data_IF_796229551696
#
_entry.id   IF_796229551696
#
_cell.length_a   1.000
_cell.length_b   1.000
_cell.length_c   1.000
_cell.angle_alpha   90.00
_cell.angle_beta   90.00
_cell.angle_gamma   90.00
#
_symmetry.space_group_name_H-M   'P 1'
#
loop_
_entity.id
_entity.type
_entity.pdbx_description
1 polymer ?
#
# COMPACT_ATOMS: atom_id res chain seq x y z
N UNK A 1 -11.08 -0.22 -5.63
CA UNK A 1 -9.61 0.10 -5.57
C UNK A 1 -9.14 0.97 -5.98
N UNK A 2 -8.11 1.92 -5.45
CA UNK A 2 -7.34 3.21 -6.01
C UNK A 2 -5.64 2.51 -5.97
N UNK A 3 -5.87 3.15 -7.33
CA UNK A 3 -4.42 2.96 -8.05
C UNK A 3 -3.06 4.41 -7.97
N UNK A 4 -2.43 4.26 -7.69
CA UNK A 4 -1.66 5.75 -8.13
C UNK A 4 -0.27 4.90 -8.37
N UNK A 5 -0.02 5.21 -10.32
CA UNK A 5 1.24 5.25 -11.17
C UNK A 5 1.80 6.10 -10.55
N UNK A 6 3.38 6.26 -10.39
CA UNK A 6 4.79 6.68 -10.40
C UNK A 6 4.61 7.74 -9.16
N UNK A 7 4.33 7.61 -7.99
CA UNK A 7 4.32 8.46 -6.87
C UNK A 7 6.23 8.81 -6.36
N UNK A 8 6.87 8.45 -6.89
CA UNK A 8 8.27 8.49 -7.25
C UNK A 8 8.25 9.48 -8.62
N UNK A 9 8.12 11.11 -7.46
CA UNK A 9 8.74 11.89 -8.82
C UNK A 9 10.19 12.32 -8.43
N UNK A 10 11.19 11.96 -9.61
CA UNK A 10 12.86 11.90 -9.01
C UNK A 10 13.10 13.30 -8.50
N UNK A 11 12.30 14.59 -9.71
CA UNK A 11 12.64 15.89 -9.24
C UNK A 11 12.45 16.03 -7.75
N UNK A 12 11.55 15.53 -6.84
CA UNK A 12 10.89 15.66 -5.78
C UNK A 12 11.15 15.44 -4.74
N UNK A 13 12.70 14.75 -4.63
CA UNK A 13 13.70 14.38 -2.95
C UNK A 13 12.72 13.46 -2.48
N UNK A 14 11.96 12.47 -3.01
CA UNK A 14 10.64 11.86 -1.98
C UNK A 14 11.49 10.48 -1.99
N UNK A 15 11.39 9.47 -0.95
CA UNK A 15 12.08 8.42 -0.70
C UNK A 15 13.26 8.32 -0.11
N UNK A 16 13.74 9.30 0.04
CA UNK A 16 15.29 9.88 0.73
C UNK A 16 15.24 9.33 2.22
N UNK A 17 16.51 8.77 2.83
CA UNK A 17 16.72 7.85 3.83
C UNK A 17 16.18 8.86 5.05
N UNK A 18 14.93 8.01 5.77
CA UNK A 18 14.49 8.81 7.22
C UNK A 18 13.63 10.18 6.76
N UNK A 19 12.99 9.99 5.83
CA UNK A 19 12.01 10.80 5.50
C UNK A 19 10.40 10.10 5.32
N UNK A 20 9.72 11.41 5.97
CA UNK A 20 8.62 10.68 5.61
C UNK A 20 7.93 11.72 5.12
N UNK A 21 7.39 10.89 3.28
CA UNK A 21 6.88 11.14 2.64
C UNK A 21 4.90 11.34 2.36
N UNK A 22 4.43 12.59 2.26
CA UNK A 22 3.02 12.09 2.17
C UNK A 22 2.37 12.54 0.77
N UNK A 23 1.28 12.09 0.24
CA UNK A 23 1.22 11.69 -0.59
C UNK A 23 -0.58 11.87 -0.98
N UNK A 24 -1.43 12.94 -1.89
CA UNK A 24 -2.85 12.70 -1.98
C UNK A 24 -3.06 12.26 -3.19
N UNK A 25 -4.08 11.20 -3.33
CA UNK A 25 -4.27 10.33 -4.34
C UNK A 25 -5.58 10.40 -4.38
N UNK A 26 -6.40 10.57 -5.32
CA UNK A 26 -7.79 11.08 -5.82
C UNK A 26 -8.21 9.67 -6.61
N UNK A 27 -9.26 8.72 -6.08
CA UNK A 27 -9.93 8.04 -6.57
C UNK A 27 -11.33 7.97 -6.07
N UNK A 28 -11.84 6.88 -6.26
CA UNK A 28 -13.46 6.45 -5.77
C UNK A 28 -13.55 5.97 -4.43
N UNK A 29 -14.38 6.88 -3.99
CA UNK A 29 -14.52 6.08 -2.36
C UNK A 29 -14.77 4.88 -1.67
N UNK A 30 -13.49 4.72 -1.28
CA UNK A 30 -12.95 3.50 -0.91
C UNK A 30 -14.08 3.26 0.40
N UNK A 31 -14.07 1.40 1.03
CA UNK A 31 -14.70 0.95 1.91
C UNK A 31 -14.11 1.88 3.42
N UNK A 32 -15.15 2.13 4.64
CA UNK A 32 -14.37 2.81 5.20
C UNK A 32 -13.39 1.91 6.01
N UNK A 33 -12.93 0.69 6.00
CA UNK A 33 -12.41 0.02 6.75
C UNK A 33 -11.03 -0.50 5.40
N UNK A 34 -9.67 0.20 5.80
CA UNK A 34 -8.92 -0.15 4.85
C UNK A 34 -7.81 -1.70 5.26
N UNK A 35 -8.37 -2.46 4.54
CA UNK A 35 -7.95 -3.93 5.34
C UNK A 35 -6.45 -4.06 4.23
N UNK A 36 -6.21 -4.05 2.85
CA UNK A 36 -5.39 -4.31 2.07
C UNK A 36 -4.68 -2.68 1.46
N UNK A 37 -3.21 -3.35 1.42
CA UNK A 37 -1.94 -2.57 0.64
C UNK A 37 -1.03 -3.29 0.08
N UNK A 38 -0.98 -2.78 -1.03
CA UNK A 38 0.40 -3.54 -1.85
C UNK A 38 0.90 -2.15 -2.59
N UNK A 39 2.36 -2.79 -2.34
CA UNK A 39 3.76 -1.29 -2.85
C UNK A 39 3.88 -2.63 -4.08
N UNK A 40 4.72 -1.48 -5.03
CA UNK A 40 4.95 -1.98 -6.65
C UNK A 40 6.45 -1.17 -6.02
N UNK A 41 7.33 -1.63 -6.33
CA UNK A 41 8.76 -1.19 -6.58
C UNK A 41 9.07 -1.15 -7.81
N UNK A 42 9.95 -0.42 -8.81
CA UNK A 42 10.29 -0.57 -9.76
C UNK A 42 11.75 0.06 -10.14
N UNK A 43 12.96 -0.49 -10.66
CA UNK A 43 14.09 0.16 -10.81
C UNK A 43 15.56 -0.08 -9.67
N UNK A 44 16.49 0.20 -9.59
CA UNK A 44 17.72 -0.27 -8.71
C UNK A 44 17.36 0.85 -6.95
N UNK A 45 16.30 1.31 -6.53
CA UNK A 45 16.49 1.85 -5.25
C UNK A 45 15.88 1.02 -4.19
N UNK A 46 16.82 0.62 -3.51
CA UNK A 46 16.47 -0.20 -2.40
C UNK A 46 15.24 0.04 -1.40
N UNK A 47 14.21 0.04 -1.29
CA UNK A 47 13.51 0.91 -0.15
C UNK A 47 13.10 0.52 0.24
N UNK A 48 13.05 0.61 2.16
CA UNK A 48 12.80 0.02 3.11
C UNK A 48 12.09 0.80 3.97
N UNK A 49 10.74 0.80 3.58
CA UNK A 49 9.39 1.78 4.00
C UNK A 49 9.54 0.76 5.73
N UNK A 50 9.40 2.04 6.99
CA UNK A 50 9.10 1.57 8.21
C UNK A 50 8.13 1.02 8.00
N UNK A 51 7.00 1.96 8.15
CA UNK A 51 5.23 2.27 7.57
C UNK A 51 4.73 3.12 6.53
N UNK A 52 3.69 2.60 6.38
CA UNK A 52 3.16 2.95 5.72
C UNK A 52 1.05 3.38 6.33
N UNK A 53 0.99 4.70 6.08
CA UNK A 53 0.14 5.16 7.06
C UNK A 53 -1.23 5.75 5.76
N UNK A 54 -2.33 4.88 5.85
CA UNK A 54 -3.45 5.85 4.75
C UNK A 54 -4.39 6.00 5.75
N UNK A 55 -4.93 7.50 5.46
CA UNK A 55 -5.79 8.63 6.21
C UNK A 55 -6.30 8.86 4.72
N UNK A 56 -8.02 9.20 4.99
CA UNK A 56 -8.60 9.67 4.42
C UNK A 56 -10.42 9.98 5.19
N UNK A 57 -11.42 9.60 4.00
CA UNK A 57 -12.62 9.73 4.76
C UNK A 57 -13.04 8.35 5.86
N UNK A 58 -12.33 7.51 5.94
CA UNK A 58 -12.46 6.09 6.63
C UNK A 58 -11.07 6.06 7.60
N UNK A 59 -10.90 5.50 8.58
CA UNK A 59 -10.40 5.46 9.66
C UNK A 59 -8.76 4.96 9.54
N UNK A 60 -8.09 6.00 9.83
CA UNK A 60 -6.71 5.82 9.27
C UNK A 60 -6.13 4.48 9.51
N UNK A 61 -5.12 4.01 8.93
CA UNK A 61 -4.75 2.57 8.50
C UNK A 61 -3.32 2.30 8.50
N UNK A 62 -2.90 1.54 9.65
CA UNK A 62 -1.54 1.96 9.34
C UNK A 62 -0.72 0.36 9.04
N UNK A 63 0.11 -0.07 8.17
CA UNK A 63 0.52 -1.11 7.72
C UNK A 63 2.62 -1.15 7.76
N UNK A 64 2.93 -1.95 8.65
CA UNK A 64 4.69 -1.83 8.99
C UNK A 64 5.23 -2.92 7.91
N UNK A 65 6.11 -2.57 7.34
CA UNK A 65 6.76 -3.07 6.48
C UNK A 65 8.47 -3.54 6.68
N UNK A 66 8.77 -2.80 7.25
CA UNK A 66 10.54 -2.69 7.44
C UNK A 66 11.38 -3.68 7.15
N UNK A 67 10.94 -4.20 6.03
CA UNK A 67 12.19 -5.00 5.19
C UNK A 67 12.29 -4.37 3.48
N UNK A 68 13.34 -4.75 2.90
CA UNK A 68 13.30 -4.79 1.82
C UNK A 68 12.32 -4.69 0.57
N UNK A 69 11.82 -3.76 -0.02
CA UNK A 69 10.60 -4.11 -1.14
C UNK A 69 10.83 -4.82 -2.18
N UNK A 70 10.74 -6.17 -2.62
CA UNK A 70 11.29 -6.75 -4.08
C UNK A 70 11.27 -5.98 -5.50
N UNK A 71 12.40 -6.09 -6.17
CA UNK A 71 11.51 -5.53 -7.23
C UNK A 71 10.54 -6.21 -8.38
N UNK A 72 9.93 -5.24 -8.94
CA UNK A 72 9.37 -5.91 -9.93
C UNK A 72 7.85 -6.61 -9.97
N UNK A 73 7.96 -6.49 -8.32
CA UNK A 73 6.57 -7.57 -7.95
C UNK A 73 5.70 -6.61 -7.31
N UNK A 74 4.14 -6.86 -6.72
CA UNK A 74 3.47 -6.69 -6.08
C UNK A 74 4.14 -7.31 -4.61
N UNK A 75 4.05 -6.19 -3.50
CA UNK A 75 4.31 -6.98 -2.31
C UNK A 75 3.65 -6.24 -0.81
N UNK A 76 2.72 -6.78 0.21
CA UNK A 76 2.07 -5.69 1.37
C UNK A 76 1.37 -7.14 1.64
N UNK A 77 -0.02 -6.36 2.21
CA UNK A 77 -0.84 -7.06 2.91
C UNK A 77 -2.37 -7.45 2.84
N UNK A 78 -2.79 -8.17 2.70
CA UNK A 78 -4.64 -8.86 2.65
C UNK A 78 -4.83 -9.08 3.97
N UNK A 79 -5.37 -8.19 4.65
CA UNK A 79 -6.06 -8.28 6.59
C UNK A 79 -7.48 -8.36 6.03
N UNK A 80 -8.28 -8.36 4.83
CA UNK A 80 -9.48 -8.21 4.60
C UNK A 80 -10.29 -9.92 4.86
N UNK A 81 -10.65 -9.59 6.37
CA UNK A 81 -11.26 -10.93 6.18
C UNK A 81 -12.33 -10.79 5.79
N UNK A 82 -12.11 -13.05 5.37
CA UNK A 82 -13.21 -13.07 4.19
C UNK A 82 -14.49 -12.98 5.33
N UNK A 83 -15.80 -12.19 5.17
CA UNK A 83 -17.04 -12.22 5.71
C UNK A 83 -17.24 -13.33 4.51
N UNK A 84 -17.48 -14.78 5.65
CA UNK A 84 -17.83 -15.74 4.75
C UNK A 84 -17.05 -16.81 3.97
N UNK A 85 -16.01 -17.49 4.48
CA UNK A 85 -15.62 -18.83 3.93
C UNK A 85 -16.77 -20.10 3.76
N UNK A 86 -17.97 -19.40 2.57
CA UNK A 86 -18.91 -20.58 2.17
C UNK A 86 -17.82 -21.63 1.29
N UNK A 87 -17.46 -22.58 2.06
CA UNK A 87 -17.22 -23.77 1.08
C UNK A 87 -18.55 -23.95 0.15
N UNK A 88 -18.20 -23.78 -1.01
CA UNK A 88 -18.52 -24.11 -2.30
C UNK A 88 -17.85 -25.78 -2.72
N UNK A 89 -18.87 -26.65 -1.73
CA UNK A 89 -18.66 -28.06 -1.93
C UNK A 89 -19.25 -28.10 -3.11
N UNK A 90 -18.56 -28.48 -4.42
CA UNK A 90 -18.81 -28.64 -5.97
C UNK A 90 -19.62 -29.70 -6.08
N UNK A 91 -20.63 -29.99 -5.75
CA UNK A 91 -21.79 -31.27 -6.41
C UNK A 91 -21.60 -31.92 -7.60
#
# INVERSE_FOLDING_TARGET
MVFAPRIDDPRSGRFSRCSTDIFTINGPCTNPIICYLYLYRSGNDGWIPIDVTISGHAMPATFFYNVPIPGDTWFGYNRCLRANSSSLAVK
#
